data_IF_658079910610
#
_entry.id   IF_658079910610
#
_cell.length_a   1.000
_cell.length_b   1.000
_cell.length_c   1.000
_cell.angle_alpha   90.00
_cell.angle_beta   90.00
_cell.angle_gamma   90.00
#
_symmetry.space_group_name_H-M   'P 1'
#
loop_
_entity.id
_entity.type
_entity.pdbx_description
1 polymer ?
#
# COMPACT_ATOMS: atom_id res chain seq x y z
N UNK A 1 -2.68 7.90 25.19
CA UNK A 1 -4.03 7.44 25.21
C UNK A 1 -5.09 8.03 25.10
N UNK A 2 -6.19 7.85 23.68
CA UNK A 2 -6.97 8.93 23.93
C UNK A 2 -8.36 8.13 24.04
N UNK A 3 -8.86 7.28 24.83
CA UNK A 3 -10.21 6.51 24.39
C UNK A 3 -11.59 6.96 23.89
N UNK A 4 -11.29 8.42 23.53
CA UNK A 4 -12.49 8.85 22.57
C UNK A 4 -12.44 8.68 21.47
N UNK A 5 -11.13 8.00 20.76
CA UNK A 5 -10.80 8.09 19.73
C UNK A 5 -10.44 6.57 19.50
N UNK A 6 -11.06 6.08 18.47
CA UNK A 6 -12.14 4.50 18.14
C UNK A 6 -11.46 4.20 16.76
N UNK A 7 -11.09 3.05 16.69
CA UNK A 7 -10.55 2.74 15.22
C UNK A 7 -10.80 1.60 14.49
N UNK A 8 -11.47 1.32 13.79
CA UNK A 8 -11.52 0.00 13.22
C UNK A 8 -11.09 0.23 11.37
N UNK A 9 -10.29 -1.14 11.17
CA UNK A 9 -9.14 -1.22 9.84
C UNK A 9 -10.51 -2.61 9.48
N UNK A 10 -11.08 -2.42 8.07
CA UNK A 10 -11.82 -3.28 7.34
C UNK A 10 -10.93 -4.22 6.93
N UNK A 11 -11.06 -5.42 6.57
CA UNK A 11 -10.54 -6.82 6.37
C UNK A 11 -10.17 -6.82 4.71
N UNK A 12 -9.61 -6.14 4.16
CA UNK A 12 -9.02 -6.35 2.61
C UNK A 12 -9.77 -7.91 2.26
N UNK A 13 -9.94 -8.06 1.51
CA UNK A 13 -11.09 -9.13 0.54
C UNK A 13 -11.81 -8.62 -0.68
N UNK A 14 -11.73 -9.44 -1.40
CA UNK A 14 -12.18 -9.61 -2.86
C UNK A 14 -13.81 -10.34 -2.92
N UNK A 15 -14.89 -9.39 -2.89
CA UNK A 15 -16.15 -10.75 -3.09
C UNK A 15 -17.23 -9.74 -3.66
N UNK A 16 -17.43 -10.15 -4.82
CA UNK A 16 -18.17 -9.59 -5.76
C UNK A 16 -19.39 -9.89 -5.69
N UNK A 17 -19.37 -10.51 -5.12
CA UNK A 17 -21.24 -10.89 -4.97
C UNK A 17 -22.78 -10.07 -4.38
N UNK A 18 -21.60 -8.76 -4.00
CA UNK A 18 -22.60 -8.24 -3.15
C UNK A 18 -21.93 -7.74 -1.93
N UNK A 19 -23.02 -6.69 -1.66
CA UNK A 19 -22.53 -5.90 0.02
C UNK A 19 -22.75 -7.08 1.09
N UNK A 20 -22.06 -7.18 2.28
CA UNK A 20 -22.18 -7.69 3.01
C UNK A 20 -22.53 -7.56 4.21
N UNK A 21 -23.32 -8.19 5.26
CA UNK A 21 -24.26 -7.26 6.03
C UNK A 21 -23.15 -7.51 7.74
N UNK A 22 -22.12 -8.09 7.77
CA UNK A 22 -21.07 -8.62 8.39
C UNK A 22 -19.40 -8.53 8.18
N UNK A 23 -18.93 -8.26 8.93
CA UNK A 23 -17.29 -8.00 8.48
C UNK A 23 -16.55 -8.67 9.70
N UNK A 24 -16.15 -10.42 9.57
CA UNK A 24 -15.53 -10.93 10.65
C UNK A 24 -14.22 -10.44 10.83
N UNK A 25 -13.70 -9.84 11.93
CA UNK A 25 -12.02 -9.81 11.99
C UNK A 25 -12.23 -8.09 12.11
N UNK A 26 -13.13 -7.30 11.74
CA UNK A 26 -13.21 -5.99 11.75
C UNK A 26 -13.81 -5.57 13.07
N UNK A 27 -12.81 -5.65 14.09
CA UNK A 27 -12.94 -5.01 16.04
C UNK A 27 -12.30 -3.80 16.13
N UNK A 28 -13.23 -3.12 16.59
CA UNK A 28 -12.90 -1.87 17.27
C UNK A 28 -11.75 -1.11 18.22
N UNK A 29 -10.82 -0.73 17.98
CA UNK A 29 -9.76 -0.71 18.75
C UNK A 29 -9.56 0.65 19.41
N UNK A 30 -9.04 0.72 20.80
CA UNK A 30 -8.77 2.34 21.01
C UNK A 30 -6.91 2.70 20.92
N UNK A 31 -6.49 3.67 21.38
CA UNK A 31 -5.49 3.92 20.90
C UNK A 31 -4.41 3.44 21.83
N UNK A 32 -3.67 3.04 21.95
CA UNK A 32 -2.77 2.64 23.06
C UNK A 32 -1.12 2.47 22.18
N UNK A 33 -0.39 2.70 23.26
CA UNK A 33 0.95 2.22 22.16
C UNK A 33 0.99 0.85 21.66
N UNK A 34 0.45 -0.14 21.71
CA UNK A 34 0.86 -1.40 21.32
C UNK A 34 -0.25 -1.34 19.87
N UNK A 35 -1.69 -0.27 20.19
CA UNK A 35 -2.24 -0.58 18.77
C UNK A 35 -2.24 0.71 17.79
N UNK A 36 -1.05 1.56 18.30
CA UNK A 36 -0.55 2.99 17.50
C UNK A 36 -0.41 2.59 15.92
N UNK A 37 1.03 1.61 15.76
CA UNK A 37 1.25 1.51 14.46
C UNK A 37 0.46 0.57 13.44
N UNK A 38 -0.64 0.34 14.23
CA UNK A 38 -2.22 -0.28 13.02
C UNK A 38 -2.99 1.45 12.40
N UNK A 39 -2.57 2.29 13.02
CA UNK A 39 -3.51 3.33 13.06
C UNK A 39 -3.61 4.16 11.57
N UNK A 40 -3.81 4.53 11.15
CA UNK A 40 -3.84 5.74 10.22
C UNK A 40 -3.58 7.19 10.54
N UNK A 41 -2.40 7.30 10.82
CA UNK A 41 -1.81 8.62 10.90
C UNK A 41 -2.37 9.71 10.81
N UNK A 42 -2.62 10.09 9.76
CA UNK A 42 -3.54 10.84 8.75
C UNK A 42 -4.59 11.15 9.54
N UNK A 43 -6.08 9.95 9.40
CA UNK A 43 -6.66 9.85 10.36
C UNK A 43 -6.81 10.06 11.44
N UNK A 44 -5.85 9.41 12.55
CA UNK A 44 -5.96 10.09 13.61
C UNK A 44 -5.51 11.32 13.94
N UNK A 45 -4.46 11.94 13.19
CA UNK A 45 -4.47 13.05 13.31
C UNK A 45 -5.72 14.09 13.01
N UNK A 46 -6.54 13.85 12.56
CA UNK A 46 -8.02 14.83 11.80
C UNK A 46 -9.05 14.34 12.99
N UNK A 47 -8.63 13.00 13.36
CA UNK A 47 -10.22 12.68 14.46
C UNK A 47 -9.29 13.38 15.72
N UNK A 48 -8.43 13.26 16.32
CA UNK A 48 -7.96 14.25 17.17
C UNK A 48 -8.01 15.90 17.42
N UNK A 49 -8.38 16.17 15.90
CA UNK A 49 -8.87 17.57 16.31
C UNK A 49 -10.06 18.22 16.25
N UNK A 50 -10.58 16.79 15.69
CA UNK A 50 -12.46 16.96 15.40
C UNK A 50 -12.63 16.73 17.21
N UNK A 51 -11.75 15.90 18.18
CA UNK A 51 -12.37 15.66 19.29
C UNK A 51 -12.31 16.97 19.69
N UNK A 52 -10.87 17.61 19.91
CA UNK A 52 -10.81 18.55 20.56
C UNK A 52 -11.79 19.87 20.34
N UNK A 53 -12.04 20.02 19.14
CA UNK A 53 -13.29 21.36 18.85
C UNK A 53 -14.70 20.80 19.52
N UNK A 54 -15.06 19.47 19.32
CA UNK A 54 -16.25 19.12 19.31
C UNK A 54 -16.84 18.67 20.74
N UNK A 55 -15.91 17.91 21.22
CA UNK A 55 -15.80 16.84 22.56
C UNK A 55 -16.48 15.90 22.37
N UNK A 56 -16.97 15.48 21.06
CA UNK A 56 -17.71 14.16 20.84
C UNK A 56 -16.72 13.09 20.18
N UNK A 57 -16.80 12.19 20.87
CA UNK A 57 -16.24 10.53 20.76
C UNK A 57 -15.87 10.11 18.99
N UNK A 58 -14.73 10.06 18.60
CA UNK A 58 -14.95 9.84 17.26
C UNK A 58 -14.15 8.79 16.90
N UNK A 59 -14.90 7.67 16.04
CA UNK A 59 -14.84 6.92 15.48
C UNK A 59 -14.55 7.09 14.17
N UNK A 60 -12.93 6.35 13.66
CA UNK A 60 -12.72 6.44 12.65
C UNK A 60 -12.66 4.91 11.56
N UNK A 61 -13.74 4.72 10.91
CA UNK A 61 -13.29 3.60 9.98
C UNK A 61 -12.51 3.44 8.51
N UNK A 62 -11.29 2.53 8.69
CA UNK A 62 -10.50 2.82 7.63
C UNK A 62 -11.07 1.64 6.71
N UNK A 63 -11.60 1.57 5.30
CA UNK A 63 -11.82 0.79 4.42
C UNK A 63 -10.80 1.33 3.22
N UNK A 64 -9.44 1.34 3.49
CA UNK A 64 -8.66 1.70 2.00
C UNK A 64 -8.02 0.57 1.67
N UNK A 65 -7.64 0.46 0.18
CA UNK A 65 -6.67 -0.64 -0.58
C UNK A 65 -6.95 0.63 -1.25
N UNK A 66 -5.26 0.45 -1.14
CA UNK A 66 -4.06 1.19 -2.16
C UNK A 66 -4.16 0.81 -3.60
N UNK A 67 -4.33 1.80 -4.72
CA UNK A 67 -4.13 1.45 -6.29
C UNK A 67 -5.75 0.86 -6.49
N UNK A 68 -6.58 0.63 -6.02
CA UNK A 68 -7.87 0.62 -6.17
C UNK A 68 -8.46 1.89 -6.77
N UNK A 69 -9.11 1.70 -8.04
CA UNK A 69 -9.93 2.66 -8.63
C UNK A 69 -11.41 3.01 -8.18
N UNK A 70 -11.35 4.01 -8.55
CA UNK A 70 -12.81 4.87 -7.75
C UNK A 70 -13.99 3.98 -8.08
N UNK A 71 -13.78 3.28 -8.78
CA UNK A 71 -15.57 2.00 -9.62
C UNK A 71 -15.10 1.02 -8.58
N UNK A 72 -14.02 0.76 -8.31
CA UNK A 72 -13.91 -0.54 -7.09
C UNK A 72 -15.29 -0.61 -5.71
N UNK A 73 -15.14 0.59 -5.75
CA UNK A 73 -16.07 1.09 -4.19
C UNK A 73 -17.40 1.62 -4.75
N UNK A 74 -17.92 1.52 -5.88
CA UNK A 74 -19.40 1.68 -6.43
C UNK A 74 -20.25 0.57 -6.38
N UNK A 75 -21.60 1.10 -5.92
CA UNK A 75 -22.38 -0.19 -5.78
C UNK A 75 -22.30 -0.78 -7.49
N UNK A 76 -23.38 -2.11 -7.73
CA UNK A 76 -23.87 -2.54 -8.65
C UNK A 76 -24.27 -1.71 -9.79
N UNK A 77 -25.95 -1.01 -8.64
CA UNK A 77 -26.40 -0.05 -9.21
C UNK A 77 -25.88 1.19 -10.08
N UNK A 78 -24.39 1.74 -8.90
CA UNK A 78 -23.89 2.60 -9.70
C UNK A 78 -23.19 2.49 -11.04
N UNK A 79 -22.82 1.04 -10.97
CA UNK A 79 -22.04 1.07 -12.23
C UNK A 79 -22.37 0.60 -13.58
N UNK A 80 -24.18 0.75 -13.62
CA UNK A 80 -24.84 0.39 -14.46
C UNK A 80 -24.51 1.81 -15.72
N UNK A 81 -24.05 2.54 -15.02
CA UNK A 81 -23.84 3.99 -16.18
C UNK A 81 -22.43 3.42 -16.96
N UNK A 82 -21.61 2.53 -16.18
CA UNK A 82 -20.13 2.14 -16.86
C UNK A 82 -19.85 0.71 -16.83
N UNK A 83 -20.49 0.81 -18.44
CA UNK A 83 -20.24 -0.74 -19.12
C UNK A 83 -19.10 -1.45 -19.39
N UNK A 84 -18.16 -0.58 -18.94
CA UNK A 84 -16.78 -1.57 -19.07
C UNK A 84 -16.03 -2.10 -17.84
N UNK A 85 -16.35 -1.54 -17.20
CA UNK A 85 -16.50 -1.48 -15.56
C UNK A 85 -17.01 -2.98 -15.05
N UNK A 86 -18.62 -2.70 -15.62
CA UNK A 86 -19.38 -3.88 -14.88
C UNK A 86 -18.69 -5.33 -15.94
N UNK A 87 -18.28 -5.06 -17.80
CA UNK A 87 -17.84 -6.26 -17.85
C UNK A 87 -16.41 -6.44 -17.31
N UNK A 88 -15.72 -5.56 -16.63
CA UNK A 88 -14.46 -6.39 -15.54
C UNK A 88 -14.91 -6.89 -14.96
N UNK A 89 -15.87 -6.42 -13.96
CA UNK A 89 -16.05 -6.97 -12.65
C UNK A 89 -16.89 -8.84 -13.26
N UNK A 90 -17.31 -8.44 -14.52
CA UNK A 90 -18.23 -9.82 -14.26
C UNK A 90 -16.94 -11.16 -14.98
N UNK A 91 -16.24 -10.42 -15.17
CA UNK A 91 -14.58 -11.19 -16.19
C UNK A 91 -14.07 -11.73 -14.41
N UNK A 92 -13.65 -11.15 -13.50
CA UNK A 92 -13.33 -11.42 -12.44
C UNK A 92 -14.27 -12.05 -11.68
N UNK A 93 -15.50 -12.23 -12.26
CA UNK A 93 -16.59 -13.24 -11.39
C UNK A 93 -16.54 -14.70 -11.79
N UNK A 94 -15.76 -14.72 -12.72
CA UNK A 94 -14.94 -15.92 -13.70
C UNK A 94 -14.38 -16.69 -12.63
N UNK A 95 -14.09 -17.65 -12.29
CA UNK A 95 -13.27 -18.87 -11.94
C UNK A 95 -11.80 -18.83 -12.54
N UNK A 96 -11.99 -19.30 -13.89
CA UNK A 96 -11.38 -19.49 -14.82
C UNK A 96 -10.36 -17.89 -15.04
N UNK A 97 -11.01 -16.64 -15.32
CA UNK A 97 -9.84 -15.76 -15.11
C UNK A 97 -9.55 -14.99 -13.95
N UNK A 98 -9.95 -15.52 -12.85
CA UNK A 98 -9.33 -15.06 -11.31
C UNK A 98 -7.90 -16.13 -11.47
N UNK A 99 -7.93 -17.49 -12.07
CA UNK A 99 -6.77 -18.13 -11.94
C UNK A 99 -5.47 -17.68 -12.84
N UNK A 100 -6.16 -16.99 -13.69
CA UNK A 100 -5.22 -16.53 -15.32
C UNK A 100 -4.85 -15.61 -14.52
N UNK A 101 -4.99 -14.52 -13.74
CA UNK A 101 -4.58 -13.28 -12.86
C UNK A 101 -4.14 -13.68 -12.07
N UNK A 102 -4.11 -14.71 -11.25
CA UNK A 102 -3.47 -15.39 -10.05
C UNK A 102 -1.92 -16.02 -10.66
N UNK A 103 -2.15 -16.66 -11.87
CA UNK A 103 -1.07 -17.37 -12.39
C UNK A 103 0.23 -15.67 -12.84
N UNK A 104 -0.55 -14.67 -13.74
CA UNK A 104 0.54 -14.11 -14.46
C UNK A 104 0.96 -13.10 -12.92
N UNK A 105 0.18 -12.79 -11.93
CA UNK A 105 0.40 -12.36 -10.49
C UNK A 105 1.53 -13.20 -9.93
N UNK A 106 1.64 -14.60 -10.02
CA UNK A 106 2.98 -15.21 -9.54
C UNK A 106 4.03 -15.16 -10.69
N UNK A 107 3.95 -15.19 -12.01
CA UNK A 107 4.87 -14.88 -12.79
C UNK A 107 5.81 -13.73 -13.01
N UNK A 108 4.81 -12.74 -12.58
CA UNK A 108 5.49 -11.45 -11.58
C UNK A 108 6.28 -11.08 -10.50
N UNK A 109 5.63 -11.77 -9.69
CA UNK A 109 6.54 -12.05 -8.25
C UNK A 109 7.94 -12.75 -8.66
N UNK A 110 7.63 -13.59 -9.09
CA UNK A 110 8.94 -14.68 -9.55
C UNK A 110 10.01 -13.49 -10.43
N UNK A 111 9.35 -12.90 -11.27
CA UNK A 111 10.25 -11.85 -11.53
C UNK A 111 10.83 -10.85 -11.13
N UNK A 112 10.23 -10.02 -10.06
CA UNK A 112 10.21 -9.50 -9.24
C UNK A 112 11.66 -9.83 -8.25
N UNK A 113 11.37 -10.65 -8.10
CA UNK A 113 12.26 -11.59 -7.02
C UNK A 113 13.84 -12.00 -7.65
N UNK A 114 14.15 -12.28 -8.56
CA UNK A 114 14.88 -12.83 -9.52
C UNK A 114 15.63 -11.49 -9.86
N UNK A 115 14.99 -10.53 -10.35
CA UNK A 115 15.59 -9.55 -10.75
C UNK A 115 16.09 -7.77 -9.79
N UNK A 116 14.98 -8.22 -8.64
CA UNK A 116 15.44 -7.27 -7.74
C UNK A 116 16.20 -7.96 -6.35
N UNK A 117 15.83 -9.25 -6.00
CA UNK A 117 16.37 -9.69 -4.78
C UNK A 117 17.34 -10.21 -5.20
N UNK A 118 17.71 -11.58 -6.56
CA UNK A 118 18.81 -12.00 -6.60
C UNK A 118 19.88 -11.40 -7.37
N UNK A 119 19.32 -10.17 -8.61
CA UNK A 119 20.13 -9.32 -9.28
C UNK A 119 20.85 -7.77 -8.52
N UNK A 120 20.42 -7.50 -7.10
CA UNK A 120 20.67 -7.00 -6.37
C UNK A 120 21.92 -6.88 -5.90
N UNK A 121 23.27 -6.13 -6.47
CA UNK A 121 24.58 -6.08 -6.18
C UNK A 121 24.60 -5.54 -4.59
N UNK A 122 23.73 -4.38 -4.17
CA UNK A 122 23.80 -4.05 -2.72
C UNK A 122 23.35 -5.21 -1.95
N UNK A 123 23.04 -6.47 -2.21
CA UNK A 123 22.72 -7.17 -0.66
C UNK A 123 23.48 -8.17 -1.25
N UNK A 124 24.53 -8.68 -2.33
CA UNK A 124 25.06 -9.82 -2.25
C UNK A 124 26.88 -10.08 -2.54
N UNK A 125 27.16 -8.51 -3.29
CA UNK A 125 28.27 -8.17 -3.41
C UNK A 125 29.02 -7.92 -2.39
N UNK A 126 29.89 -8.99 -2.08
CA UNK A 126 30.75 -8.35 -0.36
C UNK A 126 30.34 -7.88 0.90
N UNK A 127 30.69 -6.89 1.72
CA UNK A 127 29.42 -5.88 2.45
C UNK A 127 28.09 -5.54 1.53
N UNK A 128 27.16 -6.39 2.53
CA UNK A 128 25.71 -5.73 2.07
C UNK A 128 25.36 -3.78 2.43
N UNK A 129 25.30 -3.30 0.80
CA UNK A 129 25.15 -1.70 1.12
C UNK A 129 24.08 -1.20 2.04
N UNK A 130 23.12 -1.60 2.97
CA UNK A 130 22.94 -1.08 3.65
C UNK A 130 24.02 -1.15 5.53
N UNK A 131 24.89 -1.90 5.17
CA UNK A 131 25.74 -2.17 6.44
C UNK A 131 26.63 -0.58 6.77
N UNK A 132 26.90 -0.17 8.32
CA UNK A 132 27.33 1.12 8.33
C UNK A 132 28.60 1.34 8.19
N UNK A 133 29.63 -0.26 7.76
CA UNK A 133 30.74 -0.53 7.77
C UNK A 133 31.27 -0.13 5.93
N UNK A 134 30.52 -0.54 5.24
CA UNK A 134 30.64 0.05 3.50
C UNK A 134 30.97 1.69 3.53
N UNK A 135 31.66 1.12 2.99
CA UNK A 135 32.27 2.71 2.19
C UNK A 135 32.05 2.95 1.07
N UNK A 136 31.32 4.09 1.16
CA UNK A 136 30.38 5.20 0.70
C UNK A 136 30.61 6.13 -0.42
N UNK A 137 31.89 6.67 0.12
CA UNK A 137 33.01 7.87 -0.38
C UNK A 137 32.97 7.76 -1.81
N UNK A 138 32.83 6.85 -2.91
CA UNK A 138 32.77 6.83 -4.69
C UNK A 138 31.51 7.48 -5.03
N UNK A 139 30.44 6.74 -3.74
CA UNK A 139 29.07 7.00 -4.16
C UNK A 139 28.33 8.79 -4.53
N UNK A 140 27.81 8.29 -5.43
CA UNK A 140 26.78 9.92 -6.23
C UNK A 140 26.48 10.44 -5.22
N UNK A 141 26.28 11.95 -4.81
CA UNK A 141 25.15 12.72 -3.78
C UNK A 141 24.58 13.25 -4.87
N UNK A 142 23.06 12.91 -4.29
CA UNK A 142 22.09 13.61 -4.99
C UNK A 142 21.14 14.25 -4.23
N UNK A 143 20.19 15.06 -4.83
CA UNK A 143 18.76 15.44 -4.30
C UNK A 143 17.57 14.47 -4.38
N UNK A 144 17.48 14.24 -3.53
CA UNK A 144 15.96 13.19 -3.59
C UNK A 144 14.60 13.71 -4.25
N UNK A 145 14.74 15.26 -3.89
CA UNK A 145 13.05 16.13 -4.86
C UNK A 145 13.84 16.26 -5.91
N UNK A 146 15.59 16.18 -6.59
CA UNK A 146 15.11 16.13 -8.36
C UNK A 146 15.30 15.14 -8.83
N UNK A 147 14.80 15.42 -10.12
CA UNK A 147 14.15 14.31 -11.33
C UNK A 147 15.17 13.79 -11.79
N UNK A 148 16.53 14.36 -11.65
CA UNK A 148 17.76 13.27 -11.96
C UNK A 148 18.34 12.07 -11.78
N UNK A 149 18.19 12.12 -9.92
CA UNK A 149 18.06 10.46 -10.03
C UNK A 149 17.60 9.35 -10.30
N UNK A 150 18.25 8.10 -10.77
CA UNK A 150 17.77 7.51 -11.40
C UNK A 150 17.94 7.22 -12.94
N UNK A 151 18.22 8.20 -13.86
CA UNK A 151 18.58 8.44 -15.07
C UNK A 151 20.06 8.28 -15.40
N UNK A 152 20.25 7.83 -16.99
CA UNK A 152 21.46 7.67 -17.44
C UNK A 152 21.06 8.19 -18.26
N UNK A 153 22.19 9.19 -18.89
CA UNK A 153 22.04 10.20 -20.48
C UNK A 153 20.51 10.49 -20.49
N UNK A 154 19.67 10.88 -19.40
CA UNK A 154 18.45 11.11 -19.87
C UNK A 154 17.29 10.28 -20.12
N UNK A 155 17.67 9.11 -19.83
CA UNK A 155 17.14 7.77 -19.94
C UNK A 155 16.51 7.22 -18.60
N UNK A 156 15.43 6.59 -18.05
CA UNK A 156 15.48 6.13 -16.71
C UNK A 156 16.01 4.74 -16.68
N UNK A 157 16.56 4.83 -15.89
CA UNK A 157 17.34 3.29 -15.33
C UNK A 157 16.27 2.18 -13.97
N UNK A 158 16.18 1.39 -14.85
CA UNK A 158 15.28 0.42 -14.23
C UNK A 158 16.05 -0.89 -13.20
N UNK A 159 15.72 -0.68 -11.97
CA UNK A 159 16.57 -1.58 -11.16
C UNK A 159 16.18 -0.93 -9.28
N UNK A 160 17.10 -2.38 -8.91
CA UNK A 160 16.90 -1.31 -7.62
C UNK A 160 18.33 -0.07 -7.05
N UNK A 161 17.56 0.66 -6.43
CA UNK A 161 18.40 2.12 -6.26
C UNK A 161 18.70 1.97 -4.82
N UNK A 162 19.77 2.16 -4.52
CA UNK A 162 20.83 2.46 -3.16
C UNK A 162 20.57 3.95 -2.78
N UNK A 163 20.07 4.39 -1.72
CA UNK A 163 20.44 5.43 -1.15
C UNK A 163 20.79 5.69 0.68
N UNK A 164 21.58 6.13 0.94
CA UNK A 164 22.58 6.59 2.66
C UNK A 164 22.07 7.89 2.48
N UNK A 165 21.82 8.15 4.19
CA UNK A 165 22.38 9.67 4.54
C UNK A 165 22.59 9.36 6.12
N UNK A 166 23.54 10.24 6.36
CA UNK A 166 24.16 10.30 7.54
C UNK A 166 23.24 11.11 8.31
N UNK A 167 23.13 10.71 9.26
CA UNK A 167 21.85 10.99 10.61
C UNK A 167 22.41 11.71 11.87
#
# INVERSE_FOLDING_TARGET
ENPMIRYVKIPLGNDLHGPKDDLPGADWMSLTKETAPSFSALAYFFAKEMYRETQVPVGIVNSSWGGSSVEAWMSEEALQKFPRQLHERDLFNSDEYRELCNRSGQMMNRFWDTALYKGDRGLHDGICWNRPELDDTDWQTVDMFSKEWGRKNGYPVSGSHWFRQKV
#
